data_IF_645815950219
#
_entry.id   IF_645815950219
#
_cell.length_a   1.000
_cell.length_b   1.000
_cell.length_c   1.000
_cell.angle_alpha   90.00
_cell.angle_beta   90.00
_cell.angle_gamma   90.00
#
_symmetry.space_group_name_H-M   'P 1'
#
loop_
_entity.id
_entity.type
_entity.pdbx_description
1 polymer ?
#
# COMPACT_ATOMS: atom_id res chain seq x y z
N UNK A 1 -3.94 17.06 20.70
CA UNK A 1 -4.87 15.40 20.95
C UNK A 1 -6.32 15.71 21.05
N UNK A 2 -6.58 16.96 21.94
CA UNK A 2 -8.00 16.81 21.78
C UNK A 2 -8.48 17.51 20.03
N UNK A 3 -7.93 18.17 19.53
CA UNK A 3 -7.99 18.25 18.32
C UNK A 3 -8.14 17.84 16.90
N UNK A 4 -7.26 16.79 17.33
CA UNK A 4 -7.15 15.44 16.48
C UNK A 4 -8.08 14.78 16.45
N UNK A 5 -8.84 14.03 17.49
CA UNK A 5 -10.03 13.72 18.13
C UNK A 5 -11.41 13.81 17.13
N UNK A 6 -11.42 15.15 17.44
CA UNK A 6 -12.60 16.15 16.55
C UNK A 6 -12.62 15.98 15.24
N UNK A 7 -11.52 15.64 14.69
CA UNK A 7 -11.34 15.84 12.95
C UNK A 7 -11.86 14.74 12.51
N UNK A 8 -12.12 13.22 12.99
CA UNK A 8 -11.60 12.17 12.71
C UNK A 8 -13.29 11.40 13.23
N UNK A 9 -13.72 12.52 14.19
CA UNK A 9 -15.47 12.35 13.87
C UNK A 9 -16.55 12.69 13.05
N UNK A 10 -15.90 13.59 12.52
CA UNK A 10 -16.85 14.45 11.13
C UNK A 10 -17.13 13.69 10.23
N UNK A 11 -16.78 12.43 9.62
CA UNK A 11 -16.70 11.69 8.18
C UNK A 11 -16.98 10.68 8.31
N UNK A 12 -18.61 10.46 8.28
CA UNK A 12 -19.27 9.53 7.51
C UNK A 12 -19.68 9.13 6.76
N UNK A 13 -19.00 8.26 5.67
CA UNK A 13 -19.70 8.16 3.88
C UNK A 13 -20.37 6.37 3.78
N UNK A 14 -20.98 7.01 3.30
CA UNK A 14 -22.04 5.28 3.36
C UNK A 14 -21.55 4.23 2.11
N UNK A 15 -21.27 3.30 2.48
CA UNK A 15 -21.34 2.05 1.48
C UNK A 15 -22.31 2.39 -0.14
N UNK A 16 -21.73 2.64 -1.17
CA UNK A 16 -22.61 2.75 -2.81
C UNK A 16 -21.92 1.68 -3.49
N UNK A 17 -22.32 0.07 -3.78
CA UNK A 17 -22.24 -0.56 -4.89
C UNK A 17 -22.90 -0.32 -5.94
N UNK A 18 -22.68 0.21 -7.09
CA UNK A 18 -22.58 0.95 -8.37
C UNK A 18 -22.75 -0.31 -9.62
N UNK A 19 -23.52 -1.63 -10.28
CA UNK A 19 -22.94 -2.04 -11.38
C UNK A 19 -23.63 -1.83 -12.35
N UNK A 20 -23.39 -1.43 -13.45
CA UNK A 20 -24.20 -1.29 -14.66
C UNK A 20 -24.09 -1.57 -15.48
N UNK A 21 -24.73 -2.72 -16.29
CA UNK A 21 -24.21 -2.88 -17.54
C UNK A 21 -24.83 -2.13 -19.19
N UNK A 22 -24.42 -1.47 -19.44
CA UNK A 22 -24.44 -1.06 -21.35
C UNK A 22 -22.99 -1.44 -21.64
N UNK A 23 -23.46 -1.29 -23.01
CA UNK A 23 -22.35 -1.59 -24.39
C UNK A 23 -20.88 -0.87 -23.79
N UNK A 24 -20.57 -0.78 -22.74
CA UNK A 24 -19.42 -0.34 -21.94
C UNK A 24 -18.15 0.10 -22.19
N UNK A 25 -17.21 1.15 -22.83
CA UNK A 25 -16.34 1.26 -22.53
C UNK A 25 -15.67 0.31 -21.34
N UNK A 26 -14.79 -0.48 -21.51
CA UNK A 26 -14.29 -1.57 -20.22
C UNK A 26 -13.59 -0.72 -19.00
N UNK A 27 -14.17 -0.60 -18.05
CA UNK A 27 -13.90 0.28 -16.74
C UNK A 27 -12.24 -0.33 -16.49
N UNK A 28 -11.69 -0.98 -16.82
CA UNK A 28 -10.45 -1.63 -16.74
C UNK A 28 -10.29 -2.61 -18.08
N UNK A 29 -8.39 -2.65 -18.19
CA UNK A 29 -8.06 -3.80 -19.17
C UNK A 29 -7.18 -4.78 -18.29
N UNK A 30 -7.68 -5.90 -17.67
CA UNK A 30 -6.90 -7.10 -17.23
C UNK A 30 -5.92 -7.63 -18.03
N UNK A 31 -4.86 -7.92 -17.78
CA UNK A 31 -3.85 -8.77 -18.82
C UNK A 31 -4.22 -10.10 -18.27
N UNK A 32 -4.50 -10.62 -19.77
CA UNK A 32 -4.45 -12.36 -19.97
C UNK A 32 -3.41 -12.97 -20.27
N UNK A 33 -2.09 -12.93 -19.38
CA UNK A 33 -1.25 -13.55 -19.57
C UNK A 33 -1.30 -15.14 -19.99
N UNK A 34 -0.05 -16.06 -20.19
CA UNK A 34 0.00 -17.22 -20.24
C UNK A 34 -0.14 -18.28 -18.87
N UNK A 35 -0.92 -19.17 -18.95
CA UNK A 35 -0.89 -20.08 -17.58
C UNK A 35 0.77 -19.78 -16.12
N UNK A 36 1.62 -19.68 -17.30
CA UNK A 36 2.80 -19.60 -16.25
C UNK A 36 3.35 -18.14 -15.86
N UNK A 37 2.84 -17.38 -16.29
CA UNK A 37 2.55 -15.96 -15.61
C UNK A 37 1.53 -15.64 -15.08
N UNK A 38 0.03 -16.27 -15.36
CA UNK A 38 -1.29 -15.99 -14.72
C UNK A 38 -0.89 -16.45 -13.09
N UNK A 39 -0.33 -17.22 -13.05
CA UNK A 39 0.02 -17.55 -11.05
C UNK A 39 0.75 -16.28 -10.38
N UNK A 40 1.78 -15.82 -11.37
CA UNK A 40 2.20 -14.39 -10.88
C UNK A 40 1.59 -13.51 -10.54
N UNK A 41 0.13 -13.24 -10.82
CA UNK A 41 -0.92 -12.37 -10.62
C UNK A 41 -1.17 -12.08 -9.48
N UNK A 42 -1.16 -13.16 -8.62
CA UNK A 42 -1.56 -12.99 -6.98
C UNK A 42 -0.60 -12.14 -6.91
N UNK A 43 0.77 -11.79 -6.84
CA UNK A 43 1.55 -11.19 -5.96
C UNK A 43 1.49 -9.57 -6.45
N UNK A 44 0.35 -9.03 -6.26
CA UNK A 44 -0.01 -7.81 -6.44
C UNK A 44 -0.31 -6.90 -5.08
N UNK A 45 0.54 -5.70 -4.65
CA UNK A 45 0.59 -5.42 -3.21
C UNK A 45 -1.07 -4.63 -3.39
N UNK A 46 -1.78 -4.76 -2.29
CA UNK A 46 -3.02 -4.28 -2.12
C UNK A 46 -2.92 -2.46 -1.59
N UNK A 47 -1.61 -1.95 -1.99
CA UNK A 47 -1.73 -0.39 -2.11
C UNK A 47 -0.41 -0.19 -3.36
N UNK A 48 -1.08 0.84 -4.71
CA UNK A 48 0.04 0.99 -5.29
C UNK A 48 -0.29 2.92 -5.53
N UNK A 49 0.68 3.27 -5.88
CA UNK A 49 1.10 4.82 -6.04
C UNK A 49 1.74 5.20 -7.37
N UNK A 50 1.38 5.86 -8.11
CA UNK A 50 1.04 7.35 -9.31
C UNK A 50 1.40 8.58 -8.87
N UNK A 51 2.07 9.31 -9.40
CA UNK A 51 2.34 10.21 -9.30
C UNK A 51 2.08 10.97 -10.83
N UNK A 52 1.60 11.79 -11.36
CA UNK A 52 1.16 12.56 -12.49
C UNK A 52 1.42 13.56 -11.97
N UNK A 53 1.08 14.63 -13.59
CA UNK A 53 1.16 16.28 -13.89
C UNK A 53 0.00 16.33 -14.86
N UNK A 54 -0.43 17.34 -15.73
CA UNK A 54 -0.41 17.22 -17.08
C UNK A 54 0.49 17.49 -18.29
N UNK A 55 1.40 17.17 -17.70
CA UNK A 55 2.67 16.76 -18.80
C UNK A 55 2.67 15.41 -18.63
N UNK A 56 2.10 14.67 -18.00
CA UNK A 56 2.21 13.11 -18.07
C UNK A 56 1.61 12.55 -19.36
N UNK A 57 1.98 11.46 -19.37
CA UNK A 57 1.57 10.84 -20.86
C UNK A 57 0.37 10.34 -20.70
N UNK A 58 -0.86 9.69 -21.88
CA UNK A 58 -1.56 9.51 -21.25
C UNK A 58 -2.48 10.42 -20.88
N UNK A 59 -3.98 9.82 -20.02
CA UNK A 59 -5.02 11.02 -19.87
C UNK A 59 -4.91 10.99 -18.23
N UNK A 60 -5.12 11.59 -17.46
CA UNK A 60 -5.27 11.47 -16.04
C UNK A 60 -6.02 12.12 -15.45
N UNK A 61 -7.47 11.66 -15.05
CA UNK A 61 -8.73 12.21 -14.30
C UNK A 61 -8.94 12.09 -12.73
N UNK A 62 -9.70 12.38 -11.95
CA UNK A 62 -9.83 11.77 -10.68
C UNK A 62 -10.39 10.59 -10.39
N UNK A 63 -11.30 10.28 -11.85
CA UNK A 63 -12.38 9.28 -12.53
C UNK A 63 -11.44 8.00 -13.46
N UNK A 64 -10.75 7.97 -13.74
CA UNK A 64 -9.79 7.17 -14.45
C UNK A 64 -8.45 7.30 -15.04
N UNK A 65 -7.64 6.91 -15.16
CA UNK A 65 -6.10 6.80 -16.05
C UNK A 65 -6.11 6.00 -16.93
N UNK A 66 -5.56 6.29 -18.29
CA UNK A 66 -5.69 6.10 -19.78
C UNK A 66 -4.18 6.04 -20.39
N UNK A 67 -3.71 5.07 -20.59
CA UNK A 67 -3.05 4.90 -21.61
C UNK A 67 -2.87 5.96 -22.83
N UNK A 68 -1.63 5.87 -23.85
CA UNK A 68 -1.72 6.69 -24.77
C UNK A 68 -3.00 5.85 -25.80
N UNK A 69 -2.79 4.36 -26.33
CA UNK A 69 -3.35 3.15 -27.04
C UNK A 69 -4.63 3.40 -26.12
N UNK A 70 -5.14 3.90 -25.24
CA UNK A 70 -6.30 4.31 -24.66
C UNK A 70 -7.58 4.96 -25.26
N UNK A 71 -6.38 6.31 -25.16
CA UNK A 71 -6.67 7.74 -25.90
C UNK A 71 -7.21 7.33 -27.18
N UNK A 72 -6.14 6.48 -28.09
CA UNK A 72 -6.92 6.08 -29.63
C UNK A 72 -7.74 4.77 -29.43
N UNK A 73 -8.84 4.57 -28.33
CA UNK A 73 -10.02 3.53 -28.64
C UNK A 73 -9.26 2.10 -28.59
N UNK A 74 -7.74 1.80 -28.47
CA UNK A 74 -7.24 0.65 -28.78
C UNK A 74 -7.18 0.08 -27.31
N UNK A 75 -8.02 -0.86 -26.54
CA UNK A 75 -7.82 -1.48 -25.25
C UNK A 75 -7.90 -2.97 -25.44
N UNK A 76 -7.25 -2.98 -26.65
CA UNK A 76 -6.64 -4.80 -26.78
C UNK A 76 -5.69 -5.25 -26.16
N UNK A 77 -5.62 -6.34 -24.90
CA UNK A 77 -4.73 -6.50 -23.74
C UNK A 77 -3.17 -7.20 -24.62
N UNK A 78 -2.55 -6.60 -24.16
CA UNK A 78 -1.05 -7.28 -24.85
C UNK A 78 -1.01 -7.93 -25.01
N UNK A 79 -0.91 -9.05 -24.34
CA UNK A 79 -0.93 -10.50 -24.48
C UNK A 79 -2.30 -11.21 -25.66
N UNK A 80 -2.74 -10.39 -26.20
CA UNK A 80 -3.87 -10.88 -27.41
C UNK A 80 -3.33 -9.72 -28.63
N UNK A 81 -2.24 -9.24 -28.83
CA UNK A 81 -2.26 -8.59 -29.97
C UNK A 81 -0.91 -9.23 -30.55
N UNK A 82 -1.05 -9.07 -31.88
CA UNK A 82 -0.21 -10.27 -33.21
C UNK A 82 1.27 -9.79 -32.97
N UNK A 83 1.91 -8.92 -32.30
CA UNK A 83 3.15 -8.09 -32.85
C UNK A 83 3.55 -7.82 -31.44
N UNK A 84 4.41 -9.14 -30.67
CA UNK A 84 5.09 -9.58 -29.62
C UNK A 84 6.35 -8.36 -29.58
N UNK A 85 6.81 -8.27 -30.72
CA UNK A 85 8.27 -7.42 -31.12
C UNK A 85 7.70 -5.80 -30.35
N UNK A 86 6.61 -5.93 -31.17
CA UNK A 86 5.86 -4.10 -30.89
C UNK A 86 5.81 -3.91 -29.57
N UNK A 87 5.13 -4.88 -28.94
CA UNK A 87 4.79 -4.92 -27.30
C UNK A 87 6.21 -4.70 -26.23
N UNK A 88 7.41 -5.71 -27.07
CA UNK A 88 8.59 -5.60 -25.99
C UNK A 88 9.29 -4.32 -25.98
N UNK A 89 9.55 -3.68 -27.82
CA UNK A 89 9.53 -2.41 -27.50
C UNK A 89 8.93 -1.07 -27.31
N UNK A 90 7.77 -1.57 -27.26
CA UNK A 90 6.43 -0.31 -26.23
C UNK A 90 6.84 -0.62 -24.69
N UNK A 91 6.91 -1.62 -23.78
CA UNK A 91 7.25 -1.98 -22.92
C UNK A 91 8.77 -1.19 -22.47
N UNK A 92 9.66 -1.58 -22.89
CA UNK A 92 11.57 -0.74 -22.56
C UNK A 92 11.41 0.23 -23.43
N UNK A 93 10.51 1.06 -24.37
CA UNK A 93 10.07 2.95 -24.05
C UNK A 93 9.27 3.17 -23.16
N UNK A 94 8.55 2.64 -22.30
CA UNK A 94 7.61 2.84 -21.29
C UNK A 94 8.50 2.81 -20.05
N UNK A 95 9.21 1.98 -19.82
CA UNK A 95 10.04 1.87 -18.35
C UNK A 95 11.15 2.81 -18.05
N UNK A 96 11.53 3.44 -19.91
CA UNK A 96 13.18 3.99 -19.65
C UNK A 96 12.52 5.64 -20.21
N UNK A 97 11.36 5.59 -20.11
CA UNK A 97 10.62 7.02 -20.65
C UNK A 97 11.12 7.58 -21.72
N UNK A 98 11.36 6.81 -22.93
CA UNK A 98 11.62 7.27 -24.33
C UNK A 98 10.65 7.21 -25.18
N UNK A 99 10.48 8.16 -25.77
CA UNK A 99 9.49 8.31 -27.16
C UNK A 99 8.65 7.42 -27.47
N UNK A 100 7.16 7.07 -28.00
CA UNK A 100 6.66 5.96 -27.56
C UNK A 100 6.44 5.60 -29.49
N UNK A 101 7.11 4.85 -30.02
CA UNK A 101 6.92 4.32 -31.52
C UNK A 101 6.12 3.69 -31.91
N UNK A 102 5.75 2.68 -31.19
CA UNK A 102 5.28 1.23 -31.43
C UNK A 102 3.39 1.72 -30.41
N UNK A 103 3.17 2.79 -30.24
CA UNK A 103 1.91 3.20 -28.88
C UNK A 103 2.70 2.82 -27.26
N UNK A 104 1.69 2.88 -26.72
CA UNK A 104 2.00 2.87 -25.24
C UNK A 104 0.97 2.42 -24.58
N UNK A 105 0.50 1.01 -24.09
CA UNK A 105 -0.60 0.55 -23.34
C UNK A 105 -0.16 0.68 -21.58
N UNK A 106 0.56 1.09 -21.15
CA UNK A 106 0.97 0.85 -19.93
C UNK A 106 0.48 2.14 -19.26
N UNK A 107 0.73 1.71 -18.20
CA UNK A 107 0.27 2.82 -16.78
C UNK A 107 1.08 2.60 -15.33
N UNK A 108 2.38 3.02 -15.19
CA UNK A 108 2.88 2.64 -14.64
C UNK A 108 2.52 3.61 -13.23
N UNK A 109 3.02 2.75 -11.89
CA UNK A 109 2.23 2.43 -10.45
C UNK A 109 3.91 2.16 -9.47
N UNK A 110 3.81 2.24 -8.46
CA UNK A 110 5.04 1.69 -7.75
C UNK A 110 4.58 1.02 -6.70
N UNK A 111 4.98 0.47 -5.42
CA UNK A 111 4.40 -0.25 -3.74
C UNK A 111 5.56 1.14 -2.96
N UNK A 112 6.31 2.10 -3.30
CA UNK A 112 6.86 2.50 -2.74
C UNK A 112 6.45 3.81 -2.75
N UNK A 113 6.27 4.67 -2.09
CA UNK A 113 6.01 5.88 -1.57
C UNK A 113 6.91 6.84 -1.32
N UNK A 114 8.53 6.11 -0.70
CA UNK A 114 9.74 6.85 -1.02
C UNK A 114 10.10 7.47 -2.76
N UNK A 115 9.85 6.42 -3.29
CA UNK A 115 9.56 6.34 -4.96
C UNK A 115 9.01 7.27 -5.67
N UNK A 116 7.74 7.38 -5.31
CA UNK A 116 6.40 8.11 -5.36
C UNK A 116 6.87 10.16 -5.49
N UNK A 117 7.61 10.11 -3.96
CA UNK A 117 7.57 11.40 -3.22
C UNK A 117 9.12 11.90 -3.87
N UNK A 118 9.87 11.37 -4.27
CA UNK A 118 11.34 11.32 -5.32
C UNK A 118 10.88 11.65 -6.60
N UNK A 119 10.00 11.05 -7.35
CA UNK A 119 9.80 11.47 -8.45
C UNK A 119 8.97 12.67 -8.69
N UNK A 120 8.22 13.25 -7.74
CA UNK A 120 7.20 14.29 -7.48
C UNK A 120 7.97 15.19 -7.33
N UNK A 121 9.07 15.15 -6.89
CA UNK A 121 10.18 16.49 -6.52
C UNK A 121 10.94 16.60 -7.94
N UNK A 122 11.28 15.47 -8.44
CA UNK A 122 12.05 15.56 -9.95
C UNK A 122 11.17 16.01 -10.97
N UNK A 123 9.78 15.94 -10.99
CA UNK A 123 8.99 16.57 -11.69
C UNK A 123 8.59 18.27 -11.28
N UNK A 124 8.59 18.70 -10.59
CA UNK A 124 8.88 20.05 -9.88
C UNK A 124 9.78 20.99 -10.74
N UNK A 125 10.70 20.51 -10.35
CA UNK A 125 12.59 20.34 -10.91
C UNK A 125 12.83 20.51 -12.21
N UNK A 126 12.40 19.38 -13.22
CA UNK A 126 12.82 18.91 -14.38
C UNK A 126 11.83 19.61 -15.47
N UNK A 127 10.15 19.55 -15.16
CA UNK A 127 9.56 19.92 -15.27
C UNK A 127 9.00 21.24 -15.42
N UNK A 128 9.61 21.78 -14.44
CA UNK A 128 9.01 23.09 -13.92
C UNK A 128 7.32 23.57 -13.24
N UNK A 129 7.33 22.71 -13.06
CA UNK A 129 5.36 21.93 -12.55
C UNK A 129 5.70 22.39 -11.00
N UNK A 130 4.85 23.40 -10.53
CA UNK A 130 4.52 23.49 -9.53
C UNK A 130 3.76 22.35 -8.68
N UNK A 131 4.34 22.10 -7.18
CA UNK A 131 3.96 21.02 -6.59
C UNK A 131 2.07 20.60 -6.78
N UNK A 132 1.42 21.97 -6.98
CA UNK A 132 0.20 22.16 -6.77
C UNK A 132 -0.73 21.45 -8.07
N UNK A 133 0.18 21.30 -9.24
CA UNK A 133 0.36 20.81 -10.41
C UNK A 133 -0.06 19.38 -10.36
N UNK A 134 1.25 18.57 -9.98
CA UNK A 134 1.47 17.54 -9.27
C UNK A 134 0.42 16.78 -7.89
N UNK A 135 0.29 15.65 -9.16
CA UNK A 135 -0.61 15.06 -7.99
C UNK A 135 -0.18 13.47 -7.82
N UNK A 136 -0.41 13.05 -6.34
CA UNK A 136 -0.17 11.59 -6.06
C UNK A 136 -1.32 10.54 -5.43
N UNK A 137 -1.63 9.99 -6.19
CA UNK A 137 -2.63 8.98 -6.59
C UNK A 137 -2.62 7.89 -5.59
N UNK A 138 -3.10 7.05 -4.79
CA UNK A 138 -3.31 5.60 -3.88
C UNK A 138 -4.42 4.93 -4.18
N UNK A 139 -3.88 3.71 -4.73
CA UNK A 139 -5.39 2.66 -5.13
C UNK A 139 -5.28 1.41 -3.95
N UNK A 140 -6.22 1.19 -3.80
CA UNK A 140 -6.76 -0.50 -3.46
C UNK A 140 -6.86 -1.67 -4.49
N UNK A 141 -5.55 -2.48 -4.73
CA UNK A 141 -5.30 -3.13 -6.23
C UNK A 141 -6.42 -4.32 -5.47
N UNK A 142 -7.21 -4.38 -4.43
CA UNK A 142 -8.36 -5.56 -4.10
C UNK A 142 -9.53 -5.02 -4.63
N UNK A 143 -9.57 -3.61 -4.72
CA UNK A 143 -11.33 -2.79 -5.33
C UNK A 143 -11.15 -3.30 -6.73
N UNK A 144 -10.10 -3.81 -7.25
CA UNK A 144 -9.52 -4.34 -9.11
C UNK A 144 -9.78 -5.54 -9.37
N UNK A 145 -10.51 -6.17 -10.20
CA UNK A 145 -10.29 -7.76 -10.83
C UNK A 145 -9.47 -7.65 -10.96
N UNK A 146 -8.70 -9.38 -10.79
CA UNK A 146 -7.37 -9.87 -10.79
C UNK A 146 -6.85 -9.48 -12.11
N UNK A 147 -5.89 -9.49 -12.08
CA UNK A 147 -4.84 -9.22 -13.36
C UNK A 147 -4.99 -7.63 -13.75
N UNK A 148 -5.79 -6.68 -13.25
CA UNK A 148 -5.28 -5.29 -13.85
C UNK A 148 -3.93 -4.81 -13.61
N UNK A 149 -3.42 -5.15 -12.69
CA UNK A 149 -1.44 -5.20 -12.02
C UNK A 149 -1.23 -6.03 -12.19
N UNK A 150 0.60 -5.68 -12.74
CA UNK A 150 1.32 -6.74 -12.76
C UNK A 150 2.55 -6.51 -12.61
N UNK A 151 3.51 -6.90 -11.96
CA UNK A 151 4.90 -6.58 -11.81
C UNK A 151 6.15 -5.91 -12.73
N UNK A 152 6.73 -5.14 -12.96
CA UNK A 152 7.28 -4.90 -14.57
C UNK A 152 8.38 -5.86 -14.58
N UNK A 153 8.97 -6.60 -13.54
CA UNK A 153 9.97 -7.60 -14.23
C UNK A 153 9.12 -8.61 -14.89
N UNK A 154 8.39 -9.01 -14.38
CA UNK A 154 7.38 -10.37 -14.98
C UNK A 154 6.90 -10.17 -16.04
N UNK A 155 6.76 -8.95 -16.68
CA UNK A 155 6.54 -8.13 -17.69
C UNK A 155 8.07 -8.56 -18.85
N UNK A 156 8.81 -7.40 -17.99
CA UNK A 156 10.26 -8.22 -18.77
C UNK A 156 10.50 -9.30 -19.11
N UNK A 157 10.76 -10.27 -18.08
CA UNK A 157 11.01 -11.91 -18.57
C UNK A 157 10.05 -12.23 -19.40
N UNK A 158 9.06 -11.50 -19.55
CA UNK A 158 7.72 -12.73 -20.99
C UNK A 158 8.21 -11.97 -21.91
N UNK A 159 9.12 -10.99 -22.13
CA UNK A 159 8.91 -10.11 -23.26
C UNK A 159 10.43 -10.12 -23.82
N UNK A 160 11.10 -10.16 -22.58
CA UNK A 160 13.11 -9.82 -23.43
C UNK A 160 13.46 -10.24 -24.72
N UNK A 161 13.28 -10.94 -25.01
CA UNK A 161 13.56 -12.35 -26.23
C UNK A 161 12.65 -12.13 -27.47
N UNK A 162 11.38 -11.51 -27.46
CA UNK A 162 10.35 -11.17 -28.52
C UNK A 162 11.08 -10.74 -29.66
N UNK A 163 12.18 -9.77 -29.36
CA UNK A 163 12.36 -9.02 -30.81
C UNK A 163 13.97 -9.19 -30.92
N UNK A 164 14.26 -9.80 -32.38
CA UNK A 164 15.98 -10.09 -32.78
C UNK A 164 16.97 -9.09 -32.03
N UNK A 165 17.88 -9.99 -31.36
CA UNK A 165 19.10 -9.14 -31.08
C UNK A 165 19.40 -7.74 -32.13
N UNK A 166 19.61 -8.09 -33.10
CA UNK A 166 19.87 -7.49 -34.28
C UNK A 166 19.24 -5.98 -34.90
N UNK A 167 17.92 -6.23 -33.96
CA UNK A 167 16.78 -5.00 -34.48
C UNK A 167 17.81 -3.70 -33.73
N UNK A 168 17.38 -3.00 -34.86
CA UNK A 168 17.66 -0.98 -33.91
C UNK A 168 16.46 -0.86 -33.57
N UNK A 169 16.99 -0.09 -32.17
CA UNK A 169 15.88 0.80 -31.15
C UNK A 169 16.94 2.41 -30.66
N UNK A 170 15.74 3.29 -30.49
CA UNK A 170 16.45 4.67 -30.22
C UNK A 170 16.23 4.76 -28.73
N UNK A 171 17.45 5.09 -27.79
CA UNK A 171 16.94 4.99 -26.77
C UNK A 171 18.24 6.82 -25.97
N UNK A 172 17.22 7.18 -25.40
CA UNK A 172 18.06 8.64 -25.45
C UNK A 172 18.59 9.51 -26.38
N UNK A 173 17.74 9.40 -27.98
CA UNK A 173 17.86 10.00 -29.20
C UNK A 173 19.32 9.38 -29.58
N UNK A 174 19.60 8.03 -29.65
CA UNK A 174 20.76 7.35 -29.90
C UNK A 174 20.33 5.68 -29.98
N UNK A 175 21.13 5.33 -31.51
CA UNK A 175 20.22 4.35 -32.38
C UNK A 175 21.38 2.71 -31.43
N UNK A 176 20.42 1.92 -30.91
CA UNK A 176 21.51 1.04 -30.48
C UNK A 176 20.89 0.04 -30.68
N UNK A 177 21.28 -2.04 -30.67
CA UNK A 177 20.35 -3.33 -31.14
C UNK A 177 20.13 -3.30 -29.53
N UNK A 178 19.15 -4.03 -30.02
CA UNK A 178 18.16 -4.55 -28.82
C UNK A 178 19.15 -5.43 -27.92
N UNK A 179 20.25 -6.14 -28.41
CA UNK A 179 20.92 -6.93 -27.25
C UNK A 179 21.35 -5.69 -26.61
N UNK A 180 21.64 -4.91 -26.74
CA UNK A 180 22.67 -3.48 -26.25
C UNK A 180 21.63 -2.90 -25.23
N UNK A 181 20.29 -2.64 -25.32
CA UNK A 181 19.49 -1.31 -24.74
C UNK A 181 18.18 -2.02 -25.05
N UNK A 182 17.89 -3.11 -25.27
CA UNK A 182 16.40 -3.86 -25.10
C UNK A 182 16.28 -4.26 -23.74
N UNK A 183 15.45 -5.00 -23.26
CA UNK A 183 14.59 -5.42 -22.20
C UNK A 183 15.69 -6.55 -21.30
N UNK A 184 16.46 -6.87 -21.50
CA UNK A 184 17.36 -7.46 -20.67
C UNK A 184 18.41 -6.73 -19.75
N UNK A 185 18.99 -5.45 -20.82
CA UNK A 185 19.98 -4.64 -20.15
C UNK A 185 19.11 -3.77 -19.26
N UNK A 186 17.63 -3.85 -19.35
CA UNK A 186 16.82 -3.00 -18.85
C UNK A 186 16.84 -3.84 -17.29
N UNK A 187 16.92 -5.08 -17.16
CA UNK A 187 16.81 -5.92 -16.41
C UNK A 187 17.60 -5.56 -15.12
N UNK A 188 19.24 -5.91 -15.80
CA UNK A 188 20.51 -5.59 -15.36
C UNK A 188 20.21 -4.14 -14.60
N UNK A 189 19.90 -3.32 -15.64
CA UNK A 189 20.00 -1.63 -14.55
C UNK A 189 19.37 -2.48 -13.65
N UNK A 190 17.78 -2.67 -13.39
CA UNK A 190 17.17 -3.07 -11.89
C UNK A 190 17.90 -3.49 -11.09
N UNK A 191 18.94 -4.58 -11.37
CA UNK A 191 19.77 -5.39 -10.14
C UNK A 191 21.09 -4.57 -10.10
N UNK A 192 21.67 -3.47 -10.51
CA UNK A 192 22.81 -2.74 -10.81
C UNK A 192 22.48 -2.03 -9.79
N UNK A 193 23.91 -2.29 -8.38
CA UNK A 193 24.34 -1.71 -7.84
C UNK A 193 24.67 -0.25 -7.81
N UNK A 194 24.11 0.83 -6.90
CA UNK A 194 24.75 2.04 -7.25
C UNK A 194 26.04 2.40 -6.88
N UNK A 195 26.73 2.99 -7.74
CA UNK A 195 28.36 3.36 -7.31
C UNK A 195 28.97 3.66 -5.82
N UNK A 196 27.92 4.24 -5.08
CA UNK A 196 28.22 4.67 -4.31
C UNK A 196 27.51 4.70 -2.85
N UNK A 197 26.06 3.92 -3.09
CA UNK A 197 25.38 3.69 -2.16
C UNK A 197 25.05 2.59 -2.21
N UNK A 198 24.60 1.75 -0.91
CA UNK A 198 24.67 0.30 -1.03
C UNK A 198 23.04 -0.25 -1.64
N UNK A 199 22.63 0.57 -2.17
CA UNK A 199 20.62 0.40 -2.78
C UNK A 199 21.16 -0.34 -4.17
N UNK A 200 19.68 -0.68 -4.78
CA UNK A 200 19.96 -0.92 -6.55
C UNK A 200 18.92 0.01 -7.56
N UNK A 201 18.89 -0.10 -8.25
CA UNK A 201 17.63 0.90 -9.18
C UNK A 201 16.42 -0.06 -9.52
N UNK A 202 15.90 -0.88 -8.02
CA UNK A 202 14.52 -1.26 -8.40
C UNK A 202 13.94 -0.25 -7.60
N UNK A 203 12.53 0.18 -8.32
CA UNK A 203 11.47 0.60 -8.10
C UNK A 203 9.91 0.58 -7.42
N UNK A 204 9.93 -0.95 -7.61
CA UNK A 204 8.83 -1.62 -7.06
C UNK A 204 7.84 -0.93 -7.79
N UNK A 205 7.73 -1.30 -9.90
CA UNK A 205 7.14 -0.58 -10.36
C UNK A 205 6.15 -1.86 -11.00
N UNK A 206 4.66 -1.23 -10.79
CA UNK A 206 3.78 -2.28 -11.55
C UNK A 206 3.08 -1.27 -12.54
N UNK A 207 2.54 -2.20 -13.74
CA UNK A 207 1.95 -1.88 -14.82
C UNK A 207 0.79 -2.19 -14.75
N UNK A 208 -0.45 -1.26 -15.09
CA UNK A 208 -1.56 -1.41 -15.55
C UNK A 208 -1.90 -1.72 -16.95
N UNK A 209 -2.55 -1.32 -17.78
CA UNK A 209 -2.82 -1.47 -19.41
C UNK A 209 -4.44 -0.53 -19.70
N UNK A 210 -4.39 -0.13 -21.02
CA UNK A 210 -5.45 0.12 -21.09
C UNK A 210 -6.15 1.75 -20.90
N UNK A 211 -7.26 1.27 -20.05
CA UNK A 211 -7.70 2.19 -18.93
C UNK A 211 -7.80 1.50 -17.54
N UNK A 212 -7.72 2.31 -16.35
CA UNK A 212 -8.03 1.44 -15.21
C UNK A 212 -9.13 2.87 -14.45
N UNK A 213 -10.22 2.78 -14.13
CA UNK A 213 -11.50 3.18 -13.33
C UNK A 213 -10.70 3.72 -12.38
N UNK A 214 -10.70 4.34 -11.24
CA UNK A 214 -10.19 4.91 -10.19
C UNK A 214 -11.08 5.56 -9.43
N UNK A 215 -12.24 5.49 -10.01
CA UNK A 215 -13.17 6.26 -9.19
C UNK A 215 -14.07 5.37 -7.98
N UNK A 216 -13.91 5.92 -6.83
CA UNK A 216 -14.61 5.24 -5.46
C UNK A 216 -12.96 4.20 -4.95
N UNK A 217 -12.72 4.24 -6.13
CA UNK A 217 -11.12 3.38 -4.97
C UNK A 217 -9.91 3.62 -5.03
N UNK A 218 -9.70 5.33 -5.21
CA UNK A 218 -8.37 5.75 -5.19
C UNK A 218 -8.72 6.73 -4.29
N UNK A 219 -7.35 7.35 -3.39
CA UNK A 219 -7.19 8.64 -2.84
C UNK A 219 -6.37 9.69 -3.94
N UNK A 220 -6.29 10.85 -4.32
CA UNK A 220 -5.45 11.98 -4.66
C UNK A 220 -5.31 12.94 -4.09
N UNK A 221 -4.46 13.43 -3.98
CA UNK A 221 -4.06 14.95 -3.70
C UNK A 221 -2.69 15.74 -3.73
N UNK A 222 -2.60 16.48 -4.00
CA UNK A 222 -1.46 17.35 -4.93
C UNK A 222 -0.47 17.34 -4.05
N UNK A 223 0.81 17.54 -4.57
CA UNK A 223 1.79 16.79 -4.06
C UNK A 223 2.68 18.59 -2.71
N UNK A 224 2.27 19.58 -2.95
CA UNK A 224 2.02 20.52 -2.25
C UNK A 224 1.85 19.86 -0.76
N UNK A 225 0.94 19.47 -0.02
CA UNK A 225 0.08 18.78 0.94
C UNK A 225 0.97 17.43 1.04
N UNK A 226 1.76 17.34 0.47
CA UNK A 226 2.60 16.09 1.00
C UNK A 226 3.99 16.52 0.79
N UNK A 227 4.79 17.20 0.50
CA UNK A 227 6.18 18.06 0.14
C UNK A 227 5.98 18.92 0.84
N UNK A 228 5.92 18.91 2.21
CA UNK A 228 5.49 20.61 3.06
C UNK A 228 6.55 20.26 4.33
N UNK A 229 7.01 21.45 4.83
CA UNK A 229 7.01 21.44 6.54
C UNK A 229 7.27 20.10 6.99
N UNK A 230 5.89 19.05 7.46
CA UNK A 230 5.67 18.48 7.96
C UNK A 230 6.41 17.04 7.05
N UNK A 231 6.83 16.93 6.06
CA UNK A 231 7.48 15.74 5.57
C UNK A 231 8.60 16.30 6.14
N UNK A 232 9.24 17.32 6.00
CA UNK A 232 10.56 18.15 6.18
C UNK A 232 10.87 17.48 7.90
N UNK A 233 10.05 17.87 8.34
CA UNK A 233 10.31 17.35 10.13
C UNK A 233 10.50 15.80 10.13
N UNK A 234 9.75 14.56 9.68
CA UNK A 234 10.97 13.48 9.46
C UNK A 234 11.94 13.31 8.85
N UNK A 235 11.59 13.87 7.31
CA UNK A 235 12.64 13.88 6.62
C UNK A 235 13.16 15.04 5.86
N UNK A 236 14.16 16.05 6.55
CA UNK A 236 14.46 17.23 6.60
C UNK A 236 15.77 16.74 5.07
N UNK A 237 16.34 15.72 4.61
CA UNK A 237 16.40 15.63 3.21
C UNK A 237 16.08 16.04 2.18
N UNK A 238 14.69 16.17 2.42
CA UNK A 238 13.91 16.22 0.94
C UNK A 238 13.68 17.84 0.92
N UNK A 239 13.71 18.56 1.87
CA UNK A 239 13.81 19.98 1.96
C UNK A 239 15.29 20.36 0.67
N UNK A 240 16.17 20.00 1.58
CA UNK A 240 17.75 20.41 0.33
C UNK A 240 17.36 19.87 -0.99
N UNK A 241 16.82 18.61 -1.40
CA UNK A 241 16.82 18.12 -2.34
C UNK A 241 15.71 18.96 -3.78
N UNK A 242 14.69 19.49 -2.69
CA UNK A 242 13.89 20.01 -3.13
C UNK A 242 14.60 21.76 -3.63
N UNK A 243 14.57 22.11 -2.84
CA UNK A 243 16.15 23.34 -2.89
C UNK A 243 17.20 23.49 -3.52
N UNK A 244 17.96 22.20 -3.43
CA UNK A 244 19.77 22.62 -3.61
C UNK A 244 20.01 21.28 -4.95
N UNK A 245 19.29 20.23 -4.94
CA UNK A 245 19.53 19.23 -5.46
C UNK A 245 19.92 19.32 -7.07
N UNK A 246 20.56 18.62 -7.83
CA UNK A 246 20.73 18.37 -9.27
C UNK A 246 20.62 16.77 -9.56
N UNK A 247 20.99 16.27 -8.47
CA UNK A 247 20.54 14.24 -8.52
C UNK A 247 19.35 13.99 -9.64
N UNK A 248 19.77 13.31 -10.25
CA UNK A 248 18.86 12.03 -11.15
C UNK A 248 17.82 11.33 -10.11
N UNK A 249 17.08 11.94 -10.12
CA UNK A 249 15.71 11.00 -9.29
C UNK A 249 15.93 9.36 -8.94
N UNK A 250 16.25 9.03 -9.38
CA UNK A 250 16.69 7.17 -9.48
C UNK A 250 17.80 7.33 -8.47
N UNK A 251 19.11 8.29 -8.45
CA UNK A 251 20.13 8.18 -7.57
C UNK A 251 19.68 8.37 -6.54
N UNK A 252 18.54 9.93 -6.23
CA UNK A 252 18.11 9.98 -5.12
C UNK A 252 17.46 8.94 -4.21
N UNK A 253 16.30 8.12 -4.73
CA UNK A 253 15.68 7.26 -4.62
C UNK A 253 16.62 6.27 -3.49
N UNK A 254 18.19 5.65 -4.23
CA UNK A 254 19.00 4.88 -3.97
C UNK A 254 19.80 5.22 -2.47
N UNK A 255 19.96 6.98 -2.71
CA UNK A 255 20.63 7.41 -1.69
C UNK A 255 19.42 7.80 -0.54
N UNK A 256 18.45 7.98 -0.22
CA UNK A 256 17.43 7.90 0.66
C UNK A 256 17.40 6.30 1.33
N UNK A 257 17.22 5.23 0.78
CA UNK A 257 17.67 4.11 1.31
C UNK A 257 18.80 3.67 1.80
N UNK A 258 19.71 4.64 1.84
CA UNK A 258 21.18 4.21 2.21
C UNK A 258 20.98 4.11 3.98
N UNK A 259 20.15 4.80 4.37
CA UNK A 259 20.04 4.61 5.55
C UNK A 259 19.20 3.10 6.59
N UNK A 260 18.65 2.83 5.51
CA UNK A 260 18.01 1.04 5.76
C UNK A 260 19.36 -0.09 5.92
N UNK A 261 20.17 0.41 5.48
CA UNK A 261 21.79 -0.43 5.14
C UNK A 261 22.41 0.36 5.94
N UNK A 262 22.54 1.53 6.87
CA UNK A 262 23.54 1.05 7.86
C UNK A 262 23.59 0.36 9.25
N UNK A 263 24.56 -0.07 9.55
CA UNK A 263 23.94 -1.13 10.89
C UNK A 263 23.85 0.04 12.25
N UNK A 264 23.37 1.23 12.20
CA UNK A 264 22.90 1.91 13.10
C UNK A 264 21.63 1.65 14.01
N UNK A 265 21.35 1.48 15.13
CA UNK A 265 20.32 1.12 15.73
C UNK A 265 19.00 1.84 15.36
N UNK A 266 17.84 1.70 14.82
CA UNK A 266 16.61 2.55 14.49
C UNK A 266 16.68 3.38 15.94
N UNK A 267 16.28 4.74 15.94
CA UNK A 267 15.80 5.71 16.98
C UNK A 267 14.55 5.30 17.05
N UNK A 268 13.54 5.27 18.15
CA UNK A 268 12.66 5.61 18.20
C UNK A 268 11.43 6.69 17.65
N UNK A 269 10.54 6.35 16.87
CA UNK A 269 9.71 7.53 16.48
C UNK A 269 9.25 8.44 17.41
N UNK A 270 9.76 9.90 17.20
CA UNK A 270 9.41 11.08 17.93
C UNK A 270 7.79 11.33 17.83
N UNK A 271 7.51 12.28 18.79
CA UNK A 271 6.18 12.53 18.92
C UNK A 271 5.93 13.32 17.55
N UNK A 272 7.23 14.27 17.34
CA UNK A 272 6.50 15.34 16.14
C UNK A 272 6.55 14.64 15.26
N UNK A 273 7.54 13.91 14.53
CA UNK A 273 7.66 12.71 13.40
C UNK A 273 6.35 12.16 13.33
N UNK A 274 5.70 11.52 14.31
CA UNK A 274 4.70 10.54 14.38
C UNK A 274 3.69 12.09 14.03
N UNK A 275 3.24 13.27 14.90
CA UNK A 275 2.18 14.09 14.80
C UNK A 275 2.46 14.75 12.83
N UNK A 276 3.57 14.92 12.56
CA UNK A 276 3.51 15.13 10.92
C UNK A 276 3.31 14.05 9.95
N UNK A 277 3.54 13.21 10.11
CA UNK A 277 2.85 11.75 9.53
C UNK A 277 1.51 11.45 9.81
N UNK A 278 1.13 11.71 10.46
CA UNK A 278 -0.38 12.01 10.94
C UNK A 278 -1.19 13.14 10.15
N UNK A 279 -0.67 14.23 10.21
CA UNK A 279 -1.13 15.54 9.09
C UNK A 279 -1.47 15.41 7.81
N UNK A 280 0.34 14.57 7.16
CA UNK A 280 0.26 14.58 5.89
C UNK A 280 -0.83 13.41 5.37
N UNK A 281 -0.91 12.58 6.49
CA UNK A 281 -1.76 11.22 6.12
C UNK A 281 -3.24 11.62 6.15
N UNK A 282 -3.99 13.06 7.03
CA UNK A 282 -4.83 13.71 6.87
C UNK A 282 -5.98 13.87 5.64
N UNK A 283 -5.02 14.40 5.20
CA UNK A 283 -5.56 14.57 3.38
C UNK A 283 -5.31 13.65 2.07
N UNK A 284 -5.79 12.39 2.81
CA UNK A 284 -5.98 11.66 2.01
C UNK A 284 -7.49 10.89 2.12
N UNK A 285 -7.94 11.40 3.21
CA UNK A 285 -9.73 10.96 3.55
C UNK A 285 -9.83 9.84 4.20
N UNK A 286 -10.46 9.22 5.31
CA UNK A 286 -10.41 8.56 6.37
C UNK A 286 -10.24 6.96 5.68
N UNK A 287 -10.46 6.43 4.34
CA UNK A 287 -10.27 5.15 4.16
C UNK A 287 -9.01 4.85 3.67
N UNK A 288 -8.39 6.45 3.46
CA UNK A 288 -6.64 5.83 3.28
C UNK A 288 -5.39 6.18 4.39
N UNK A 289 -6.10 7.31 5.39
CA UNK A 289 -5.35 7.63 6.06
C UNK A 289 -4.56 6.51 6.81
N UNK A 290 -4.99 5.39 7.28
CA UNK A 290 -4.11 4.60 7.94
C UNK A 290 -3.07 4.27 7.20
N UNK A 291 -3.29 3.23 5.89
CA UNK A 291 -2.57 3.16 4.63
C UNK A 291 -0.85 4.02 4.80
N UNK A 292 -1.77 5.55 4.22
CA UNK A 292 -1.06 6.29 3.83
C UNK A 292 0.27 6.97 5.26
N UNK A 293 -0.30 6.78 6.26
CA UNK A 293 0.46 7.04 7.33
C UNK A 293 1.55 5.90 7.96
N UNK A 294 0.93 4.96 7.81
CA UNK A 294 2.14 3.50 7.93
C UNK A 294 2.92 3.81 6.90
N UNK A 295 2.65 4.18 5.24
CA UNK A 295 3.53 4.35 4.49
C UNK A 295 4.90 5.71 5.04
N UNK A 296 3.89 6.73 5.25
CA UNK A 296 4.86 7.71 5.70
C UNK A 296 5.57 7.18 7.26
N UNK A 297 5.52 6.21 7.71
CA UNK A 297 6.44 6.04 8.95
C UNK A 297 7.30 4.91 8.62
N UNK A 298 6.88 4.38 7.56
CA UNK A 298 8.27 3.35 6.75
C UNK A 298 8.84 4.07 5.54
N UNK A 299 9.24 5.14 5.61
CA UNK A 299 10.00 5.86 4.87
C UNK A 299 11.19 5.80 5.40
N UNK A 300 11.26 5.25 6.48
CA UNK A 300 12.35 5.82 7.79
C UNK A 300 12.82 3.95 7.99
N UNK A 301 14.20 3.47 8.63
CA UNK A 301 14.30 2.57 9.51
C UNK A 301 13.27 2.55 10.63
N UNK A 302 12.78 1.80 11.37
CA UNK A 302 12.26 2.03 12.57
C UNK A 302 12.71 0.41 13.43
N UNK A 303 12.83 0.73 15.09
CA UNK A 303 12.94 -0.44 16.08
C UNK A 303 11.73 -1.14 15.41
N UNK A 304 11.89 -2.59 16.01
CA UNK A 304 11.07 -3.46 15.86
C UNK A 304 10.19 -3.31 17.50
N UNK A 305 8.52 -3.36 17.41
CA UNK A 305 7.67 -2.65 18.24
C UNK A 305 8.01 -1.23 19.21
N UNK A 306 8.47 -0.34 17.89
CA UNK A 306 8.22 0.98 18.24
C UNK A 306 7.49 1.66 18.83
N UNK A 307 7.84 1.99 20.24
CA UNK A 307 6.70 2.77 21.41
C UNK A 307 5.99 4.26 20.96
N UNK A 308 7.09 4.42 20.28
CA UNK A 308 6.92 6.09 19.41
C UNK A 308 5.33 5.61 18.25
N UNK A 309 5.51 4.75 17.43
CA UNK A 309 4.46 4.41 17.26
C UNK A 309 3.72 3.62 17.42
N UNK A 310 3.35 2.73 18.43
CA UNK A 310 2.61 1.33 18.98
C UNK A 310 1.64 2.50 19.67
N UNK A 311 2.42 2.88 20.81
CA UNK A 311 1.53 3.71 21.92
C UNK A 311 0.62 5.08 21.56
N UNK A 312 0.84 5.35 20.26
CA UNK A 312 0.06 6.19 19.51
C UNK A 312 -1.14 6.07 18.46
N UNK A 313 -0.65 4.84 17.59
CA UNK A 313 -1.35 4.32 17.00
C UNK A 313 -2.85 3.91 17.53
N UNK A 314 -2.52 3.36 18.66
CA UNK A 314 -3.62 3.02 19.38
C UNK A 314 -5.09 3.65 19.65
N UNK A 315 -4.11 4.97 19.91
CA UNK A 315 -5.59 6.17 20.07
C UNK A 315 -6.33 6.13 18.43
N UNK A 316 -5.73 5.78 17.57
CA UNK A 316 -6.10 5.96 16.70
C UNK A 316 -7.24 5.23 15.67
N UNK A 317 -7.45 3.79 16.37
CA UNK A 317 -7.75 2.82 15.76
C UNK A 317 -9.38 3.03 16.15
N UNK A 318 -10.27 2.68 14.67
CA UNK A 318 -11.44 2.53 14.71
C UNK A 318 -11.67 0.76 14.16
N UNK A 319 -12.98 0.54 14.15
CA UNK A 319 -13.08 -0.91 13.92
C UNK A 319 -12.89 -0.74 12.03
N UNK A 320 -12.84 0.57 11.30
CA UNK A 320 -12.54 0.65 9.64
C UNK A 320 -11.14 0.85 9.34
N UNK A 321 -10.38 1.37 10.50
CA UNK A 321 -9.01 1.53 10.78
C UNK A 321 -8.84 0.01 10.57
N UNK A 322 -8.97 -1.11 10.92
CA UNK A 322 -8.83 -2.34 11.26
C UNK A 322 -8.38 -3.19 9.73
N UNK A 323 -9.69 -2.56 9.00
CA UNK A 323 -10.03 -3.39 7.88
C UNK A 323 -8.63 -3.18 6.98
N UNK A 324 -7.99 -1.75 6.99
CA UNK A 324 -7.16 -1.42 5.63
C UNK A 324 -5.85 -1.96 6.13
N UNK A 325 -5.39 -2.38 7.34
CA UNK A 325 -4.19 -2.69 7.78
C UNK A 325 -3.71 -4.27 8.11
N UNK A 326 -5.38 -5.01 7.91
CA UNK A 326 -5.34 -6.81 8.22
C UNK A 326 -4.15 -7.58 7.34
N UNK A 327 -3.35 -8.13 8.26
CA UNK A 327 -2.36 -8.57 7.29
C UNK A 327 -2.61 -9.83 6.81
N UNK A 328 -4.07 -10.25 6.57
CA UNK A 328 -4.87 -10.87 5.46
C UNK A 328 -5.13 -10.87 4.30
N UNK A 329 -5.49 -9.27 4.17
CA UNK A 329 -5.59 -7.94 3.12
C UNK A 329 -4.17 -7.04 2.48
N UNK A 330 -3.74 -6.97 3.72
CA UNK A 330 -2.19 -6.22 3.24
C UNK A 330 -1.40 -7.28 2.55
N UNK A 331 -1.35 -7.55 1.14
CA UNK A 331 -0.48 -8.18 0.57
C UNK A 331 0.29 -7.11 0.34
N UNK A 332 1.40 -7.59 1.12
CA UNK A 332 2.86 -6.88 0.94
C UNK A 332 3.79 -7.24 -0.04
N UNK A 333 4.26 -6.90 -1.11
CA UNK A 333 5.20 -7.54 -2.28
C UNK A 333 6.51 -6.80 -1.73
N UNK A 334 7.08 -7.17 -0.45
CA UNK A 334 8.15 -6.84 -0.38
C UNK A 334 9.52 -7.62 -1.11
N UNK A 335 10.72 -6.54 -1.64
CA UNK A 335 11.84 -7.02 -1.96
C UNK A 335 13.03 -6.60 -1.11
N UNK A 336 13.86 -7.01 -1.07
CA UNK A 336 15.19 -6.80 -0.05
C UNK A 336 16.20 -5.25 -0.76
N UNK A 337 15.41 -4.91 -2.39
CA UNK A 337 15.97 -3.69 -2.59
C UNK A 337 14.94 -2.70 -2.77
N UNK A 338 14.01 -2.94 -2.06
CA UNK A 338 13.11 -1.97 -1.97
C UNK A 338 12.55 -1.85 -0.37
N UNK A 339 13.72 -1.34 0.62
CA UNK A 339 13.75 -1.36 1.99
C UNK A 339 12.53 -0.96 3.03
N UNK A 340 11.96 0.26 2.56
CA UNK A 340 10.69 0.74 2.90
C UNK A 340 9.87 0.28 2.78
N UNK A 341 9.55 -0.96 2.17
CA UNK A 341 8.24 -1.85 1.79
C UNK A 341 8.73 -2.74 2.60
N UNK A 342 9.41 -3.26 3.31
CA UNK A 342 10.22 -4.25 3.86
C UNK A 342 9.86 -3.32 5.10
N UNK A 343 10.17 -2.42 5.47
CA UNK A 343 9.95 -1.50 7.19
C UNK A 343 8.61 -1.18 7.09
N UNK A 344 7.32 -1.57 5.98
CA UNK A 344 6.20 -1.15 6.51
C UNK A 344 5.47 -2.37 6.39
N UNK A 345 6.01 -3.41 6.33
CA UNK A 345 5.58 -4.81 6.61
C UNK A 345 5.70 -5.28 7.90
N UNK A 346 7.15 -5.04 8.56
CA UNK A 346 7.28 -4.48 10.13
C UNK A 346 6.37 -3.83 10.91
N UNK A 347 6.38 -2.12 10.37
CA UNK A 347 4.85 -1.93 11.27
C UNK A 347 4.24 -2.34 10.96
N UNK A 348 3.11 -2.61 10.27
CA UNK A 348 1.89 -3.40 10.04
C UNK A 348 2.00 -4.71 11.01
N UNK A 349 3.08 -5.78 10.88
CA UNK A 349 2.89 -6.74 11.92
C UNK A 349 2.88 -6.24 12.96
N UNK A 350 4.01 -5.65 13.75
CA UNK A 350 4.16 -5.08 15.15
C UNK A 350 2.58 -4.23 15.38
N UNK A 351 1.89 -3.99 14.68
CA UNK A 351 0.78 -2.76 14.86
C UNK A 351 -0.25 -3.96 15.31
N UNK A 352 -0.08 -4.96 14.20
CA UNK A 352 -1.42 -6.18 14.41
C UNK A 352 -1.00 -6.75 15.54
N UNK A 353 0.10 -7.21 16.03
CA UNK A 353 0.50 -7.96 17.16
C UNK A 353 0.49 -7.35 18.69
N UNK A 354 0.32 -5.73 18.81
CA UNK A 354 0.11 -5.21 19.92
C UNK A 354 -1.34 -5.28 19.73
N UNK A 355 -1.95 -4.84 18.79
CA UNK A 355 -3.48 -4.60 19.06
C UNK A 355 -4.04 -6.02 19.50
N UNK A 356 -3.59 -7.50 18.50
CA UNK A 356 -4.16 -8.58 19.38
C UNK A 356 -3.65 -8.71 21.05
N UNK A 357 -2.48 -8.64 21.54
CA UNK A 357 -2.15 -8.47 22.93
C UNK A 357 -3.20 -7.95 23.67
N UNK A 358 -3.36 -6.71 23.10
CA UNK A 358 -4.40 -5.62 24.02
C UNK A 358 -5.75 -6.61 23.63
N UNK A 359 -6.28 -6.65 22.68
CA UNK A 359 -7.38 -7.53 22.43
C UNK A 359 -7.86 -8.61 23.25
N UNK A 360 -6.44 -9.63 23.58
CA UNK A 360 -6.36 -10.79 24.35
C UNK A 360 -6.68 -10.19 25.96
N UNK A 361 -5.87 -9.38 25.61
CA UNK A 361 -5.66 -8.65 27.18
C UNK A 361 -7.05 -8.00 27.59
N UNK A 362 -7.85 -7.28 26.81
CA UNK A 362 -9.31 -7.08 27.65
C UNK A 362 -10.48 -8.67 27.65
N UNK A 363 -9.90 -8.88 26.60
CA UNK A 363 -11.08 -10.69 26.89
C UNK A 363 -10.57 -11.37 27.91
N UNK A 364 -9.06 -11.25 28.45
CA UNK A 364 -9.04 -11.76 29.69
C UNK A 364 -9.36 -11.56 30.87
N UNK A 365 -9.30 -10.21 31.11
CA UNK A 365 -10.10 -9.12 32.15
C UNK A 365 -11.17 -9.40 32.40
N UNK A 366 -12.10 -9.70 31.00
CA UNK A 366 -13.54 -9.76 30.88
C UNK A 366 -14.23 -10.76 31.79
N UNK A 367 -13.01 -12.67 31.07
CA UNK A 367 -13.58 -13.39 31.61
C UNK A 367 -13.38 -13.64 33.28
N UNK A 368 -12.53 -13.13 33.70
CA UNK A 368 -12.07 -12.75 35.34
C UNK A 368 -12.98 -12.20 36.01
N UNK A 369 -13.22 -11.05 35.73
CA UNK A 369 -14.73 -10.28 36.14
C UNK A 369 -15.99 -11.12 36.13
N UNK A 370 -16.68 -12.26 34.95
CA UNK A 370 -17.20 -12.78 34.98
C UNK A 370 -17.06 -14.18 35.69
N UNK A 371 -15.88 -14.28 36.35
CA UNK A 371 -15.71 -15.54 36.64
C UNK A 371 -15.68 -15.21 37.95
N UNK A 372 -15.50 -13.96 38.70
CA UNK A 372 -15.79 -13.62 39.86
C UNK A 372 -17.16 -13.35 40.19
N UNK A 373 -18.14 -12.78 39.10
CA UNK A 373 -19.75 -12.81 39.51
C UNK A 373 -20.52 -14.12 39.84
N UNK A 374 -19.73 -14.59 38.84
CA UNK A 374 -20.19 -16.37 39.04
C UNK A 374 -19.92 -17.12 40.21
N UNK A 375 -18.95 -16.78 40.81
CA UNK A 375 -18.21 -17.24 41.84
C UNK A 375 -19.18 -16.56 43.40
N UNK A 376 -19.07 -15.67 43.05
CA UNK A 376 -19.89 -14.76 44.14
C UNK A 376 -21.34 -15.14 44.25
N UNK A 377 -22.07 -15.34 43.39
CA UNK A 377 -23.44 -15.85 43.08
C UNK A 377 -23.58 -17.54 43.84
N UNK A 378 -22.94 -18.20 43.12
CA UNK A 378 -22.47 -19.69 43.74
C UNK A 378 -22.10 -19.36 45.04
N UNK A 379 -21.48 -18.84 45.85
CA UNK A 379 -20.87 -18.78 47.79
C UNK A 379 -22.27 -17.54 48.18
N UNK A 380 -22.68 -17.24 47.43
CA UNK A 380 -24.43 -16.22 48.59
C UNK A 380 -25.80 -17.05 48.00
N UNK A 381 -25.21 -18.28 47.32
CA UNK A 381 -26.82 -19.70 47.43
C UNK A 381 -26.49 -20.29 48.20
N UNK A 382 -25.30 -20.74 48.56
CA UNK A 382 -24.74 -21.87 49.84
C UNK A 382 -24.86 -21.21 50.97
N UNK A 383 -24.28 -20.06 51.37
CA UNK A 383 -24.42 -19.57 52.79
C UNK A 383 -25.66 -18.89 53.42
N UNK A 384 -26.81 -18.65 52.50
CA UNK A 384 -28.14 -18.57 53.37
C UNK A 384 -29.03 -19.46 53.43
N UNK A 385 -30.10 -19.74 54.19
CA UNK A 385 -30.70 -20.93 53.79
C UNK A 385 -31.96 -20.12 53.37
N UNK A 386 -32.01 -20.25 52.61
CA UNK A 386 -32.95 -19.38 51.40
C UNK A 386 -33.77 -20.74 50.60
N UNK A 387 -34.04 -21.19 51.56
CA UNK A 387 -35.20 -22.43 50.70
C UNK A 387 -36.68 -22.16 50.94
N UNK A 388 -36.90 -20.55 50.87
CA UNK A 388 -38.15 -20.09 50.91
C UNK A 388 -38.30 -18.57 50.25
N UNK A 389 -37.58 -18.25 49.49
CA UNK A 389 -37.95 -17.19 48.59
C UNK A 389 -37.79 -17.30 46.92
N UNK A 390 -37.23 -18.55 46.73
CA UNK A 390 -36.56 -18.99 44.92
C UNK A 390 -37.76 -20.06 44.68
N UNK A 391 -39.11 -19.46 44.68
CA UNK A 391 -40.19 -20.36 43.47
C UNK A 391 -40.68 -18.69 42.58
N UNK A 392 -39.69 -18.52 41.97
CA UNK A 392 -40.30 -17.48 40.39
C UNK A 392 -39.39 -18.09 39.35
N UNK A 393 -39.85 -19.27 38.56
CA UNK A 393 -39.63 -19.53 37.15
C UNK A 393 -39.00 -18.44 35.98
N UNK A 394 -37.64 -17.91 36.41
CA UNK A 394 -36.50 -17.61 35.27
C UNK A 394 -34.98 -17.52 35.64
N UNK A 395 -34.39 -18.29 37.23
CA UNK A 395 -33.02 -17.99 37.11
C UNK A 395 -32.12 -18.37 36.50
N UNK A 396 -32.04 -19.60 35.88
CA UNK A 396 -31.84 -20.59 34.81
C UNK A 396 -31.32 -19.65 33.79
N UNK A 397 -32.57 -19.09 33.18
CA UNK A 397 -32.76 -18.04 31.98
C UNK A 397 -31.90 -17.00 32.37
N UNK A 398 -32.02 -15.97 33.67
CA UNK A 398 -30.72 -15.02 33.90
C UNK A 398 -29.35 -15.19 33.89
N UNK A 399 -29.07 -16.42 34.65
CA UNK A 399 -27.72 -16.98 34.59
C UNK A 399 -26.69 -17.46 33.14
N UNK A 400 -28.04 -18.22 32.36
CA UNK A 400 -27.56 -18.32 31.29
C UNK A 400 -27.71 -17.09 30.27
N UNK A 401 -28.19 -16.42 29.87
CA UNK A 401 -28.35 -14.89 28.68
C UNK A 401 -27.32 -13.96 29.60
N UNK A 402 -27.34 -13.56 31.07
CA UNK A 402 -26.88 -12.45 31.66
C UNK A 402 -25.37 -12.61 31.66
N UNK A 403 -24.80 -14.10 31.95
CA UNK A 403 -23.35 -14.39 32.68
C UNK A 403 -22.80 -15.43 31.32
N UNK A 404 -23.37 -16.55 31.30
CA UNK A 404 -22.67 -17.46 30.18
C UNK A 404 -22.73 -17.22 28.95
N UNK A 405 -23.79 -16.35 28.05
CA UNK A 405 -23.68 -16.50 27.26
C UNK A 405 -22.60 -15.22 26.55
N UNK A 406 -22.38 -14.17 27.89
CA UNK A 406 -21.53 -13.30 27.02
C UNK A 406 -19.69 -14.04 27.55
N UNK A 407 -19.75 -15.44 28.35
CA UNK A 407 -18.78 -15.62 28.66
C UNK A 407 -18.19 -16.80 26.95
N UNK A 408 -19.70 -17.41 27.19
CA UNK A 408 -19.20 -18.15 25.60
C UNK A 408 -19.02 -17.19 24.45
N UNK A 409 -19.13 -16.39 24.24
CA UNK A 409 -19.08 -14.91 23.19
C UNK A 409 -17.74 -14.67 22.93
N UNK A 410 -17.15 -14.37 24.22
CA UNK A 410 -15.69 -14.31 24.86
C UNK A 410 -14.90 -15.07 24.37
N UNK A 411 -15.00 -16.63 24.57
CA UNK A 411 -14.54 -17.95 24.15
C UNK A 411 -14.24 -18.06 22.76
N UNK A 412 -15.43 -17.90 21.94
CA UNK A 412 -15.78 -17.63 20.53
C UNK A 412 -14.42 -16.84 20.06
N UNK A 413 -15.02 -15.80 20.13
CA UNK A 413 -14.16 -14.22 20.28
C UNK A 413 -12.03 -14.97 20.20
N UNK A 414 -12.38 -15.52 21.50
CA UNK A 414 -10.88 -15.88 21.39
C UNK A 414 -10.18 -16.77 20.98
N UNK A 415 -11.19 -17.98 20.85
CA UNK A 415 -10.78 -19.18 19.48
C UNK A 415 -9.96 -17.79 18.25
N UNK A 416 -11.28 -17.40 17.38
CA UNK A 416 -10.87 -16.40 16.36
C UNK A 416 -10.05 -15.51 16.22
N UNK A 417 -9.10 -15.13 17.55
CA UNK A 417 -7.88 -14.55 17.63
C UNK A 417 -6.93 -15.32 17.60
N UNK A 418 -6.98 -16.50 18.12
CA UNK A 418 -5.86 -17.32 17.97
C UNK A 418 -5.67 -18.08 16.61
N UNK A 419 -6.71 -18.35 16.37
CA UNK A 419 -6.96 -18.85 14.68
C UNK A 419 -6.33 -17.84 13.11
N UNK A 420 -6.92 -16.14 13.76
CA UNK A 420 -5.69 -15.58 13.13
C UNK A 420 -4.19 -15.20 13.51
N UNK A 421 -4.12 -15.16 14.58
CA UNK A 421 -2.48 -15.65 15.17
C UNK A 421 -1.53 -16.61 14.24
N UNK A 422 -2.17 -17.73 14.02
CA UNK A 422 -1.76 -18.65 13.69
C UNK A 422 -1.70 -18.88 12.30
N UNK A 423 -2.62 -18.58 11.38
CA UNK A 423 -2.37 -18.41 10.51
C UNK A 423 -1.90 -17.33 9.63
N UNK A 424 -1.31 -16.18 10.40
CA UNK A 424 -0.19 -14.99 9.75
C UNK A 424 0.95 -15.20 9.90
N UNK A 425 1.24 -16.30 10.88
CA UNK A 425 2.65 -16.59 11.40
C UNK A 425 3.29 -18.14 10.00
N UNK A 426 2.13 -18.05 9.67
CA UNK A 426 2.77 -19.34 8.17
C UNK A 426 3.10 -18.83 7.16
N UNK A 427 2.80 -17.02 6.07
CA UNK A 427 3.19 -16.28 5.15
C UNK A 427 3.82 -15.67 5.41
N UNK A 428 5.04 -15.89 5.93
CA UNK A 428 6.27 -14.75 6.58
C UNK A 428 7.30 -15.32 5.44
#
# INVERSE_FOLDING_TARGET
>A
MNELAANLTALRIGRRTHVGFADDIPTEVPFCPPESLATKLNNTPRYLFRVHSDASAGKHSGECMKSIDALGNNLTDIFARDNAANIAIALNEHLRWEPKSCGDPFISWTTSLLVAIEYAIYKFKAEGVELQAIRLCIVDTTMFPKGVFIQDLDLIEEFYDKVPNSQQITVSGLLHTWEARGLSDFLDLRNKRHKTYSGVYYFGEFLSQGQTSIEGRSSTVTCDKIINNDLFVMLPQFKDELENSRKRWADAVVESRESFYMSNEPKATSGSEFSAAVKIALHFRTAWFMPVLVHLLALRPRASQDPGILDRISGLFSDECRYSLSSKDTNIVANEHIPEVLQLGKIVQDINEAYWNDSAGDLLRSMEETSDIVRRFTTSSSTTGASRLLFKDNLAGCLYTEHLQPLMQSLITLNGIIKELQEGTTSV
#
